data_IF_653925051348
#
_entry.id   IF_653925051348
#
_cell.length_a   1.000
_cell.length_b   1.000
_cell.length_c   1.000
_cell.angle_alpha   90.00
_cell.angle_beta   90.00
_cell.angle_gamma   90.00
#
_symmetry.space_group_name_H-M   'P 1'
#
loop_
_entity.id
_entity.type
_entity.pdbx_description
1 polymer ?
#
# COMPACT_ATOMS: atom_id res chain seq x y z
N UNK A 1 -27.60 -20.38 17.41
CA UNK A 1 -27.93 -19.59 18.20
C UNK A 1 -26.78 -18.52 18.18
N UNK A 2 -25.63 -18.69 18.41
CA UNK A 2 -24.24 -17.36 18.26
C UNK A 2 -23.95 -17.27 16.90
N UNK A 3 -23.55 -18.81 16.27
CA UNK A 3 -23.68 -18.66 14.88
C UNK A 3 -24.38 -17.87 13.97
N UNK A 4 -25.30 -18.18 14.13
CA UNK A 4 -26.62 -17.66 13.36
C UNK A 4 -26.60 -16.02 13.46
N UNK A 5 -26.91 -15.20 14.83
CA UNK A 5 -26.87 -14.57 15.61
C UNK A 5 -25.34 -13.16 14.62
N UNK A 6 -24.20 -13.83 14.85
CA UNK A 6 -23.14 -13.18 14.08
C UNK A 6 -23.60 -13.33 12.86
N UNK A 7 -23.94 -13.90 12.14
CA UNK A 7 -24.31 -14.00 10.49
C UNK A 7 -25.23 -13.05 9.95
N UNK A 8 -26.26 -13.22 10.73
CA UNK A 8 -27.59 -11.83 10.41
C UNK A 8 -27.14 -10.94 11.07
N UNK A 9 -26.19 -10.38 12.20
CA UNK A 9 -25.35 -9.28 12.32
C UNK A 9 -24.31 -8.38 10.96
N UNK A 10 -23.54 -9.50 10.31
CA UNK A 10 -23.06 -9.19 9.52
C UNK A 10 -23.74 -8.68 8.09
N UNK A 11 -24.81 -9.54 7.87
CA UNK A 11 -25.69 -9.15 7.12
C UNK A 11 -26.60 -7.66 6.81
N UNK A 12 -26.66 -7.58 8.27
CA UNK A 12 -27.43 -6.13 8.50
C UNK A 12 -26.95 -5.16 8.24
N UNK A 13 -25.27 -5.25 8.05
CA UNK A 13 -24.66 -4.25 8.22
C UNK A 13 -24.13 -3.96 6.73
N UNK A 14 -24.47 -5.27 5.61
CA UNK A 14 -24.13 -4.94 4.28
C UNK A 14 -25.12 -3.87 3.74
N UNK A 15 -26.45 -3.88 4.13
CA UNK A 15 -26.94 -2.48 3.07
C UNK A 15 -27.92 -2.95 2.20
N UNK A 16 -27.91 -4.22 1.61
CA UNK A 16 -28.24 -4.95 0.44
C UNK A 16 -28.17 -6.49 0.87
N UNK A 17 -29.14 -6.75 0.20
CA UNK A 17 -29.33 -8.63 0.01
C UNK A 17 -27.96 -9.07 -0.28
N UNK A 18 -27.79 -9.90 0.29
CA UNK A 18 -25.99 -10.55 0.40
C UNK A 18 -26.07 -11.45 -0.64
N UNK A 19 -25.01 -11.15 -1.38
CA UNK A 19 -25.21 -12.64 -2.31
C UNK A 19 -24.96 -14.09 -1.47
N UNK A 20 -25.48 -15.62 -1.82
CA UNK A 20 -24.72 -16.60 -1.79
C UNK A 20 -23.63 -16.83 -1.21
N UNK A 21 -22.45 -16.40 -1.91
CA UNK A 21 -21.25 -16.65 -1.66
C UNK A 21 -21.01 -15.62 -0.74
N UNK A 22 -21.51 -14.42 -0.05
CA UNK A 22 -21.36 -13.55 1.05
C UNK A 22 -22.22 -13.98 1.96
N UNK A 23 -23.32 -14.66 1.73
CA UNK A 23 -23.91 -15.11 2.91
C UNK A 23 -22.88 -16.28 3.99
N UNK A 24 -22.32 -17.30 2.90
CA UNK A 24 -21.66 -18.56 3.01
C UNK A 24 -20.33 -17.91 4.00
N UNK A 25 -19.89 -16.69 3.15
CA UNK A 25 -18.29 -16.46 4.12
C UNK A 25 -18.87 -15.81 4.77
N UNK A 26 -19.77 -14.89 5.48
CA UNK A 26 -20.61 -14.54 6.60
C UNK A 26 -20.68 -15.78 7.39
N UNK A 27 -21.72 -16.65 7.16
CA UNK A 27 -21.23 -17.83 7.88
C UNK A 27 -19.84 -18.62 8.50
N UNK A 28 -18.96 -18.73 7.42
CA UNK A 28 -17.96 -19.32 7.58
C UNK A 28 -17.29 -18.18 8.53
N UNK A 29 -17.60 -16.97 8.61
CA UNK A 29 -16.73 -16.06 9.70
C UNK A 29 -17.41 -16.66 11.19
N UNK A 30 -18.34 -16.65 11.31
CA UNK A 30 -18.96 -16.91 12.55
C UNK A 30 -18.55 -18.25 13.24
N UNK A 31 -18.63 -19.32 12.13
CA UNK A 31 -17.94 -20.39 12.62
C UNK A 31 -16.53 -20.33 13.10
N UNK A 32 -15.47 -19.78 12.15
CA UNK A 32 -14.00 -19.29 12.36
C UNK A 32 -13.94 -18.33 13.98
N UNK A 33 -15.01 -17.61 14.08
CA UNK A 33 -14.59 -16.83 15.30
C UNK A 33 -15.20 -17.64 16.19
N UNK A 34 -16.08 -18.38 16.67
CA UNK A 34 -16.40 -19.11 17.60
C UNK A 34 -16.11 -20.75 17.94
N UNK A 35 -15.60 -21.08 16.80
CA UNK A 35 -15.22 -22.50 17.11
C UNK A 35 -13.86 -22.91 16.33
N UNK A 36 -12.99 -21.86 16.04
CA UNK A 36 -11.98 -22.16 15.57
C UNK A 36 -11.13 -22.05 16.64
N UNK A 37 -9.78 -23.01 16.68
CA UNK A 37 -9.13 -23.50 17.01
C UNK A 37 -7.76 -21.94 17.66
N UNK A 38 -7.20 -22.06 18.64
CA UNK A 38 -6.12 -20.67 18.66
C UNK A 38 -5.33 -20.51 17.96
N UNK A 39 -4.93 -21.08 16.69
CA UNK A 39 -3.66 -21.10 15.81
C UNK A 39 -4.47 -20.98 14.89
N UNK A 40 -6.14 -21.30 14.40
CA UNK A 40 -6.99 -20.72 13.28
C UNK A 40 -6.66 -19.43 12.55
N UNK A 41 -6.77 -19.70 11.16
CA UNK A 41 -6.68 -18.09 10.15
C UNK A 41 -7.77 -18.25 8.81
N UNK A 42 -8.55 -17.15 8.92
CA UNK A 42 -9.16 -16.80 7.85
C UNK A 42 -9.16 -16.43 6.33
N UNK A 43 -9.16 -17.12 5.35
CA UNK A 43 -9.20 -16.02 3.75
C UNK A 43 -10.58 -16.12 3.22
N UNK A 44 -10.64 -14.82 3.30
CA UNK A 44 -11.36 -14.36 2.33
C UNK A 44 -10.96 -14.10 0.91
N UNK A 45 -11.05 -14.55 -0.55
CA UNK A 45 -10.82 -14.49 -1.92
C UNK A 45 -12.08 -13.97 -2.51
N UNK A 46 -11.89 -13.16 -3.40
CA UNK A 46 -13.17 -12.78 -4.31
C UNK A 46 -12.28 -11.94 -5.34
N UNK A 47 -13.08 -11.77 -6.83
CA UNK A 47 -12.73 -10.81 -7.49
C UNK A 47 -13.11 -9.40 -7.35
N UNK A 48 -12.90 -8.56 -8.45
CA UNK A 48 -13.01 -6.99 -8.70
C UNK A 48 -14.60 -6.92 -8.70
N UNK A 49 -15.54 -6.42 -7.43
CA UNK A 49 -17.40 -6.18 -7.84
C UNK A 49 -18.33 -7.40 -7.06
N UNK A 50 -17.05 -8.36 -6.40
CA UNK A 50 -17.80 -9.16 -5.79
C UNK A 50 -18.28 -9.02 -4.50
N UNK A 51 -17.86 -7.58 -3.68
CA UNK A 51 -18.39 -6.90 -2.73
C UNK A 51 -17.43 -7.22 -1.45
N UNK A 52 -15.94 -7.86 -1.66
CA UNK A 52 -15.17 -8.13 -0.38
C UNK A 52 -14.72 -6.84 0.41
N UNK A 53 -14.87 -5.85 -0.13
CA UNK A 53 -14.81 -4.27 0.73
C UNK A 53 -16.19 -4.60 1.59
N UNK A 54 -17.13 -4.42 1.22
CA UNK A 54 -18.42 -4.44 2.06
C UNK A 54 -18.81 -5.19 3.03
N UNK A 55 -18.51 -6.58 2.69
CA UNK A 55 -18.70 -7.47 3.64
C UNK A 55 -17.39 -7.46 4.42
N UNK A 56 -15.90 -6.68 4.60
CA UNK A 56 -15.43 -6.61 5.47
C UNK A 56 -15.90 -5.28 6.35
N UNK A 57 -16.43 -4.52 5.63
CA UNK A 57 -16.66 -3.40 6.48
C UNK A 57 -18.18 -3.84 7.36
N UNK A 58 -19.05 -4.94 6.73
CA UNK A 58 -19.90 -5.29 7.74
C UNK A 58 -19.47 -6.03 8.55
N UNK A 59 -18.37 -7.13 8.56
CA UNK A 59 -17.64 -7.92 9.44
C UNK A 59 -16.82 -7.18 10.63
N UNK A 60 -16.56 -5.88 10.41
CA UNK A 60 -15.91 -4.68 11.37
C UNK A 60 -16.99 -3.95 12.37
N UNK A 61 -17.79 -3.70 11.14
CA UNK A 61 -19.23 -2.84 12.29
C UNK A 61 -19.92 -4.08 13.10
N UNK A 62 -20.16 -4.90 13.16
CA UNK A 62 -20.89 -6.14 13.86
C UNK A 62 -19.74 -6.56 14.81
N UNK A 63 -18.36 -6.75 14.59
CA UNK A 63 -17.76 -6.91 15.93
C UNK A 63 -17.71 -5.63 16.19
N UNK A 64 -17.64 -4.24 16.08
CA UNK A 64 -17.21 -2.99 16.66
C UNK A 64 -18.59 -3.45 18.19
N UNK A 65 -19.94 -3.44 17.07
CA UNK A 65 -21.55 -3.30 17.95
C UNK A 65 -21.46 -4.19 18.88
N UNK A 66 -20.33 -5.68 18.71
CA UNK A 66 -20.50 -6.87 19.66
C UNK A 66 -19.61 -6.68 20.98
N UNK A 67 -18.32 -5.13 20.94
CA UNK A 67 -17.43 -4.86 21.38
C UNK A 67 -16.57 -5.62 21.41
N UNK A 68 -16.19 -6.65 20.46
CA UNK A 68 -15.16 -6.79 19.90
C UNK A 68 -13.85 -6.27 19.45
N UNK A 69 -12.95 -6.90 19.88
CA UNK A 69 -11.51 -5.95 19.63
C UNK A 69 -11.18 -6.45 18.13
N UNK A 70 -10.69 -4.93 17.29
CA UNK A 70 -10.42 -5.34 15.91
C UNK A 70 -9.18 -4.74 15.72
N UNK A 71 -8.48 -5.06 15.39
CA UNK A 71 -7.24 -4.19 14.25
C UNK A 71 -7.00 -4.48 13.05
N UNK A 72 -6.84 -3.59 12.19
CA UNK A 72 -7.52 -3.20 10.82
C UNK A 72 -5.91 -2.25 10.09
N UNK A 73 -5.94 -3.45 9.24
CA UNK A 73 -4.28 -3.31 8.58
C UNK A 73 -4.54 -3.77 7.31
N UNK A 74 -3.44 -3.19 6.51
CA UNK A 74 -3.61 -3.26 4.96
C UNK A 74 -1.94 -3.04 4.55
N UNK A 75 -1.38 -3.74 3.32
CA UNK A 75 -0.09 -3.38 2.74
C UNK A 75 0.52 -2.16 2.65
N UNK A 76 -0.63 -1.34 2.22
CA UNK A 76 0.34 -0.09 1.43
C UNK A 76 -0.53 1.30 2.40
N UNK A 77 -0.36 2.27 2.56
CA UNK A 77 -1.06 3.67 3.27
C UNK A 77 -2.02 4.32 2.42
N UNK A 78 -2.29 4.00 1.21
CA UNK A 78 -3.67 3.93 0.86
C UNK A 78 -4.41 3.28 0.68
N UNK A 79 -4.27 1.82 0.85
CA UNK A 79 -5.21 0.61 0.92
C UNK A 79 -5.59 0.97 2.49
N UNK A 80 -4.31 1.21 3.10
CA UNK A 80 -5.30 1.67 4.92
C UNK A 80 -6.55 2.46 4.78
N UNK A 81 -6.06 3.44 4.08
CA UNK A 81 -7.02 4.66 4.38
C UNK A 81 -8.62 4.42 3.48
N UNK A 82 -8.64 3.33 2.57
CA UNK A 82 -9.97 3.08 1.89
C UNK A 82 -10.24 2.35 2.64
N UNK A 83 -9.48 1.24 3.29
CA UNK A 83 -10.19 0.46 4.29
C UNK A 83 -10.69 0.76 5.54
N UNK A 84 -9.88 2.12 6.24
CA UNK A 84 -10.37 3.26 7.20
C UNK A 84 -11.53 3.53 6.96
N UNK A 85 -11.97 4.47 5.25
CA UNK A 85 -13.25 5.20 4.97
C UNK A 85 -14.17 4.17 5.23
N UNK A 86 -14.14 2.88 4.43
CA UNK A 86 -15.42 1.99 4.10
C UNK A 86 -16.03 1.48 5.59
N UNK A 87 -14.60 1.15 6.24
CA UNK A 87 -14.96 0.11 7.88
C UNK A 87 -15.53 1.05 8.87
N UNK A 88 -15.19 2.28 8.66
CA UNK A 88 -15.18 3.43 9.65
C UNK A 88 -14.71 3.19 11.24
N UNK A 89 -13.67 2.44 10.83
CA UNK A 89 -12.62 2.29 11.89
C UNK A 89 -11.41 2.65 11.14
N UNK A 90 -10.23 2.96 12.19
CA UNK A 90 -8.78 3.30 11.81
C UNK A 90 -8.25 2.17 11.53
N UNK A 91 -7.38 1.96 10.16
CA UNK A 91 -6.65 0.99 9.80
C UNK A 91 -5.11 1.43 9.40
N UNK A 92 -4.61 0.58 9.50
CA UNK A 92 -3.00 1.08 9.34
C UNK A 92 -2.02 -0.21 8.75
N UNK A 93 -0.79 0.89 8.16
CA UNK A 93 -0.07 -0.33 7.21
C UNK A 93 0.37 -1.33 8.40
N UNK A 94 0.33 -2.24 7.67
CA UNK A 94 1.16 -4.14 8.44
C UNK A 94 2.27 -3.25 9.13
N UNK A 95 3.77 -2.86 8.20
CA UNK A 95 4.77 -2.22 8.54
C UNK A 95 4.63 -1.46 9.87
N UNK A 96 3.54 -0.27 9.94
CA UNK A 96 3.35 0.22 11.47
C UNK A 96 2.54 -0.20 11.91
N UNK A 97 2.25 -1.14 11.58
CA UNK A 97 1.71 -2.43 13.12
C UNK A 97 2.47 -2.82 13.55
N UNK A 98 3.13 -4.07 12.77
CA UNK A 98 3.99 -4.91 13.49
C UNK A 98 5.32 -4.44 13.90
N UNK A 99 5.89 -3.68 13.07
CA UNK A 99 7.28 -3.48 13.31
C UNK A 99 7.13 -2.19 14.24
N UNK A 100 8.96 -2.03 14.99
CA UNK A 100 9.15 -1.02 15.88
C UNK A 100 10.87 -0.67 15.50
N UNK A 101 11.17 0.69 15.25
CA UNK A 101 12.71 0.43 15.28
C UNK A 101 13.67 -0.11 16.25
N UNK A 102 14.52 -0.39 15.98
CA UNK A 102 15.59 -0.81 16.83
C UNK A 102 16.67 0.50 16.96
N UNK A 103 17.17 0.35 17.69
CA UNK A 103 18.18 1.25 18.16
C UNK A 103 19.49 1.15 18.36
N UNK A 104 19.95 1.03 17.13
CA UNK A 104 21.53 -0.10 17.50
C UNK A 104 22.60 1.11 16.52
N UNK A 105 23.99 0.43 16.69
CA UNK A 105 25.13 0.99 16.09
C UNK A 105 25.64 0.67 14.44
N UNK A 106 24.78 0.99 13.64
CA UNK A 106 25.37 0.76 12.34
C UNK A 106 24.64 1.82 11.51
N UNK A 107 25.19 1.82 10.56
CA UNK A 107 24.80 2.78 8.77
C UNK A 107 22.92 2.35 8.76
N UNK A 108 22.45 1.16 9.06
CA UNK A 108 20.91 0.59 8.89
C UNK A 108 20.01 0.53 9.83
N UNK A 109 18.90 1.30 9.50
CA UNK A 109 18.07 1.61 10.25
C UNK A 109 17.35 0.22 10.37
N UNK A 110 17.61 -0.93 11.17
CA UNK A 110 17.03 -2.13 11.08
C UNK A 110 15.39 -2.09 12.13
N UNK A 111 14.35 -2.86 11.62
CA UNK A 111 13.40 -2.68 12.18
C UNK A 111 13.11 -4.11 12.87
N UNK A 112 12.60 -4.03 14.43
CA UNK A 112 12.46 -5.67 14.89
C UNK A 112 11.10 -5.57 14.70
N UNK A 113 10.51 -7.10 14.45
CA UNK A 113 9.26 -7.24 15.12
C UNK A 113 8.90 -6.47 16.47
N UNK A 114 7.46 -6.06 16.60
CA UNK A 114 7.24 -5.73 17.92
C UNK A 114 6.39 -6.74 18.72
N UNK A 115 6.67 -6.39 20.30
CA UNK A 115 5.89 -7.14 20.74
C UNK A 115 4.25 -6.91 20.47
N UNK A 116 3.14 -8.37 20.67
CA UNK A 116 2.08 -8.07 20.38
C UNK A 116 1.18 -8.35 21.70
N UNK A 117 0.94 -6.85 22.49
CA UNK A 117 0.27 -6.79 23.83
C UNK A 117 -1.26 -6.82 23.75
N UNK A 118 -1.53 -7.23 22.42
CA UNK A 118 -3.22 -7.41 22.17
C UNK A 118 -3.90 -8.45 22.69
N UNK A 119 -5.03 -8.64 23.53
CA UNK A 119 -5.84 -9.54 24.08
C UNK A 119 -6.85 -10.18 23.21
N UNK A 120 -7.55 -11.07 23.02
CA UNK A 120 -8.70 -11.41 22.12
C UNK A 120 -9.26 -10.53 21.37
N UNK A 121 -8.24 -10.50 20.27
CA UNK A 121 -7.99 -9.33 19.68
C UNK A 121 -8.43 -9.83 17.82
N UNK A 122 -8.92 -9.80 17.08
CA UNK A 122 -9.08 -10.35 15.61
C UNK A 122 -8.27 -9.11 14.73
N UNK A 123 -7.18 -9.70 14.08
CA UNK A 123 -6.52 -8.87 13.31
C UNK A 123 -7.13 -9.20 11.76
N UNK A 124 -7.63 -8.03 10.66
CA UNK A 124 -7.92 -7.77 9.64
C UNK A 124 -6.98 -7.07 8.70
N UNK A 125 -6.74 -8.11 7.50
CA UNK A 125 -5.62 -7.43 6.30
C UNK A 125 -6.67 -7.57 5.42
N UNK A 126 -6.99 -5.95 4.50
CA UNK A 126 -7.33 -5.99 3.47
C UNK A 126 -6.26 -5.89 2.37
N UNK A 127 -6.38 -6.42 1.11
CA UNK A 127 -5.54 -6.52 0.18
C UNK A 127 -3.70 -7.35 0.32
N UNK A 128 -4.59 -8.32 0.92
CA UNK A 128 -3.22 -9.42 1.82
C UNK A 128 -2.96 -10.03 0.08
N UNK A 129 -3.39 -10.23 -1.17
CA UNK A 129 -2.37 -10.78 -2.00
C UNK A 129 -1.17 -9.84 -2.26
N UNK A 130 -0.80 -8.98 -2.09
CA UNK A 130 0.40 -8.06 -1.42
C UNK A 130 1.45 -8.59 -1.08
N UNK A 131 0.74 -9.55 0.30
CA UNK A 131 1.55 -9.92 1.30
C UNK A 131 3.27 -10.43 0.67
N UNK A 132 4.29 -10.43 0.72
CA UNK A 132 5.33 -11.66 0.26
C UNK A 132 5.85 -12.33 1.36
N UNK A 133 5.93 -13.71 1.61
CA UNK A 133 6.97 -14.85 1.60
C UNK A 133 7.88 -14.81 1.17
N UNK A 134 8.75 -14.34 0.41
CA UNK A 134 9.84 -14.24 0.02
C UNK A 134 10.76 -13.36 0.83
N UNK A 135 11.81 -13.98 1.14
CA UNK A 135 13.21 -13.27 2.12
C UNK A 135 13.94 -12.36 1.11
N UNK A 136 14.03 -11.34 1.10
CA UNK A 136 14.60 -10.08 0.88
C UNK A 136 16.06 -9.77 1.35
N UNK A 137 17.21 -10.77 1.30
CA UNK A 137 18.28 -10.07 2.02
C UNK A 137 18.93 -8.51 2.38
N UNK A 138 18.15 -7.58 1.67
CA UNK A 138 18.66 -6.51 1.99
C UNK A 138 17.15 -5.81 2.83
N UNK A 139 16.50 -6.42 2.70
CA UNK A 139 15.15 -6.29 3.59
C UNK A 139 15.70 -5.33 5.36
N UNK A 140 15.45 -4.29 5.84
CA UNK A 140 15.51 -3.70 7.26
C UNK A 140 14.37 -4.15 7.81
N UNK A 141 13.63 -4.88 7.46
CA UNK A 141 12.34 -5.36 8.41
C UNK A 141 12.37 -6.77 8.82
N UNK A 142 12.19 -6.93 10.50
CA UNK A 142 12.14 -8.23 10.54
C UNK A 142 13.01 -9.44 10.12
N UNK A 143 12.27 -10.24 9.96
CA UNK A 143 12.73 -11.60 9.33
C UNK A 143 12.92 -11.20 7.71
N UNK A 144 12.78 -10.47 6.90
CA UNK A 144 12.97 -10.38 5.61
C UNK A 144 11.23 -10.94 5.00
N UNK A 145 10.75 -12.07 5.89
CA UNK A 145 9.17 -11.98 5.18
C UNK A 145 7.92 -12.03 5.80
N UNK A 146 7.45 -10.90 4.79
CA UNK A 146 6.49 -9.94 5.87
C UNK A 146 5.27 -11.02 6.09
N UNK A 147 4.78 -12.14 5.49
CA UNK A 147 3.93 -13.05 5.94
C UNK A 147 4.43 -13.38 6.77
N UNK A 148 5.81 -14.05 7.26
CA UNK A 148 6.56 -15.03 8.35
C UNK A 148 6.01 -14.14 9.87
N UNK A 149 6.65 -13.05 9.20
CA UNK A 149 6.34 -11.77 10.71
C UNK A 149 4.94 -11.45 11.12
N UNK A 150 4.37 -11.08 9.85
CA UNK A 150 2.56 -10.64 10.45
C UNK A 150 2.02 -12.30 11.34
N UNK A 151 2.32 -13.63 10.69
CA UNK A 151 1.94 -14.24 11.46
C UNK A 151 2.92 -14.39 13.04
N UNK A 152 3.97 -14.54 12.91
CA UNK A 152 4.87 -14.35 14.35
C UNK A 152 3.92 -13.14 15.20
N UNK A 153 3.74 -12.07 14.78
CA UNK A 153 3.36 -10.96 15.46
C UNK A 153 2.04 -11.24 15.89
N UNK A 154 0.69 -11.53 15.30
CA UNK A 154 -0.61 -11.68 15.43
C UNK A 154 -0.62 -13.00 16.54
N UNK A 155 -0.17 -14.06 16.28
CA UNK A 155 0.10 -15.06 17.17
C UNK A 155 0.72 -15.68 18.51
N UNK A 156 1.82 -14.03 18.54
CA UNK A 156 2.70 -14.19 19.64
C UNK A 156 1.56 -13.34 20.81
N UNK A 157 0.21 -12.73 20.38
CA UNK A 157 -0.46 -12.01 21.50
C UNK A 157 -1.77 -13.31 21.70
N UNK A 158 -2.30 -12.74 23.05
CA UNK A 158 -3.28 -13.91 23.53
C UNK A 158 -4.60 -14.14 23.18
N UNK A 159 -5.22 -15.21 22.77
CA UNK A 159 -5.89 -15.42 21.88
C UNK A 159 -6.65 -14.31 20.91
N UNK A 160 -5.45 -14.41 19.91
CA UNK A 160 -5.37 -13.08 18.95
C UNK A 160 -5.56 -14.21 17.85
N UNK A 161 -6.39 -13.60 16.43
CA UNK A 161 -6.47 -14.42 15.11
C UNK A 161 -6.54 -13.28 14.21
N UNK A 162 -5.81 -13.86 12.85
CA UNK A 162 -5.92 -13.23 11.41
C UNK A 162 -6.81 -13.29 10.45
N UNK A 163 -7.42 -12.58 10.03
CA UNK A 163 -8.50 -12.57 8.45
C UNK A 163 -7.80 -12.29 7.61
N UNK A 164 -7.26 -12.74 6.84
CA UNK A 164 -6.81 -12.17 5.52
C UNK A 164 -8.09 -12.33 3.88
N UNK A 165 -7.43 -10.84 3.73
CA UNK A 165 -8.88 -10.32 2.47
C UNK A 165 -8.17 -10.11 1.41
N UNK A 166 -8.23 -10.53 0.14
CA UNK A 166 -7.51 -9.99 -0.90
C UNK A 166 -8.24 -10.94 -2.61
N UNK A 167 -7.39 -10.92 -3.56
CA UNK A 167 -7.84 -11.13 -4.71
C UNK A 167 -6.57 -11.80 -5.31
N UNK A 168 -7.40 -13.29 -5.75
CA UNK A 168 -5.66 -14.24 -6.45
C UNK A 168 -5.65 -13.74 -7.62
N UNK A 169 -6.33 -13.27 -8.70
CA UNK A 169 -6.08 -12.44 -9.70
C UNK A 169 -5.48 -11.27 -9.80
N UNK A 170 -5.05 -10.37 -8.97
CA UNK A 170 -4.52 -9.32 -8.42
C UNK A 170 -3.18 -9.42 -9.04
N UNK A 171 -2.39 -8.83 -9.03
CA UNK A 171 -0.54 -9.28 -9.22
C UNK A 171 -0.05 -9.47 -8.04
N UNK A 172 0.80 -10.83 -7.92
CA UNK A 172 1.19 -11.24 -6.55
C UNK A 172 2.41 -10.02 -6.61
N UNK A 173 2.94 -10.53 -5.39
CA UNK A 173 4.33 -9.98 -4.89
C UNK A 173 5.60 -10.13 -5.44
N UNK A 174 6.44 -8.79 -5.44
CA UNK A 174 7.46 -9.13 -7.05
C UNK A 174 8.14 -10.25 -6.62
N UNK A 175 8.12 -10.72 -7.71
CA UNK A 175 9.48 -11.93 -7.46
C UNK A 175 8.48 -13.37 -7.36
N UNK A 176 7.21 -13.45 -6.75
CA UNK A 176 6.52 -14.58 -6.81
C UNK A 176 5.48 -14.57 -7.72
N UNK A 177 5.01 -16.15 -8.20
CA UNK A 177 4.08 -16.05 -9.15
C UNK A 177 2.52 -16.54 -8.72
N UNK A 178 2.58 -16.45 -6.71
CA UNK A 178 1.12 -16.69 -6.76
C UNK A 178 1.14 -15.75 -5.36
N UNK A 179 -0.20 -15.18 -4.66
CA UNK A 179 0.19 -15.00 -3.29
C UNK A 179 0.22 -15.81 -2.41
N UNK A 180 1.23 -15.57 -1.41
CA UNK A 180 1.13 -16.21 -0.77
C UNK A 180 0.62 -16.33 0.75
N UNK A 181 -0.13 -15.51 0.63
CA UNK A 181 -1.17 -15.01 2.28
C UNK A 181 -2.45 -15.64 1.98
N UNK A 182 -2.68 -15.64 0.71
CA UNK A 182 -4.24 -16.14 0.02
C UNK A 182 -4.01 -17.68 -0.74
N UNK A 183 -3.05 -18.34 -0.38
CA UNK A 183 -2.91 -19.73 -0.53
C UNK A 183 -2.96 -20.33 0.75
N UNK A 184 -3.74 -21.28 0.68
CA UNK A 184 -4.45 -22.55 2.32
C UNK A 184 -2.96 -23.35 2.33
N UNK A 185 -2.67 -23.88 1.40
CA UNK A 185 -1.66 -24.92 1.63
C UNK A 185 -0.50 -24.05 2.10
N UNK A 186 -0.17 -22.79 1.45
CA UNK A 186 1.13 -22.07 2.52
C UNK A 186 0.97 -22.11 3.72
N UNK A 187 -0.65 -21.31 4.24
CA UNK A 187 -0.29 -21.04 5.28
C UNK A 187 -0.87 -22.15 6.51
N UNK A 188 -1.56 -23.43 5.87
CA UNK A 188 -1.02 -25.13 6.75
C UNK A 188 0.19 -25.58 6.81
N UNK A 189 1.39 -25.04 5.85
CA UNK A 189 2.80 -25.65 6.45
C UNK A 189 3.37 -24.31 7.42
N UNK A 190 3.03 -23.39 8.04
CA UNK A 190 2.70 -22.91 9.30
C UNK A 190 2.20 -23.53 10.36
N UNK A 191 1.49 -24.58 10.05
CA UNK A 191 0.72 -25.09 11.06
C UNK A 191 -0.36 -24.10 11.87
N UNK A 192 -1.36 -23.97 10.74
CA UNK A 192 -2.65 -23.23 10.76
C UNK A 192 -3.57 -24.34 10.20
N UNK A 193 -4.66 -23.69 10.92
CA UNK A 193 -6.07 -24.53 10.72
C UNK A 193 -6.80 -22.98 10.01
N UNK A 194 -7.12 -23.67 8.42
CA UNK A 194 -7.64 -22.50 7.34
C UNK A 194 -8.61 -22.96 7.33
N UNK A 195 -9.45 -21.63 7.62
CA UNK A 195 -10.79 -21.94 6.80
C UNK A 195 -10.56 -20.58 5.68
N UNK A 196 -11.48 -21.08 4.85
CA UNK A 196 -11.51 -20.44 3.33
C UNK A 196 -12.91 -20.21 3.04
N UNK A 197 -13.40 -18.56 2.64
CA UNK A 197 -14.02 -18.32 1.73
C UNK A 197 -14.02 -17.96 0.28
N UNK A 198 -14.72 -17.88 -0.61
CA UNK A 198 -14.74 -17.41 -2.15
C UNK A 198 -15.66 -16.64 -2.99
N UNK A 199 -15.77 -15.42 -2.94
CA UNK A 199 -16.95 -14.50 -3.55
C UNK A 199 -16.34 -14.44 -4.93
N UNK A 200 -17.52 -15.57 -5.89
CA UNK A 200 -17.55 -15.26 -7.30
C UNK A 200 -18.47 -14.51 -7.95
N UNK A 201 -19.23 -14.60 -7.49
CA UNK A 201 -20.79 -14.03 -7.19
C UNK A 201 -20.73 -12.31 -7.57
N UNK A 202 -20.38 -11.99 -8.91
CA UNK A 202 -20.57 -10.20 -8.77
C UNK A 202 -21.91 -9.70 -8.77
N UNK A 203 -21.63 -8.60 -8.05
CA UNK A 203 -23.19 -7.45 -7.68
C UNK A 203 -23.92 -7.44 -9.31
N UNK A 204 -24.99 -7.30 -9.29
CA UNK A 204 -25.52 -7.19 -10.44
C UNK A 204 -25.65 -5.79 -10.74
N UNK A 205 -24.91 -4.48 -10.12
CA UNK A 205 -25.34 -3.18 -10.54
C UNK A 205 -23.98 -2.90 -11.36
N UNK A 206 -23.75 -3.67 -11.54
CA UNK A 206 -22.05 -3.48 -12.58
C UNK A 206 -22.09 -4.06 -13.68
N UNK A 207 -22.90 -4.74 -14.47
CA UNK A 207 -23.27 -5.22 -15.75
C UNK A 207 -22.95 -4.38 -16.90
N UNK A 208 -22.89 -2.66 -16.95
CA UNK A 208 -22.83 -1.99 -17.97
C UNK A 208 -21.01 -1.49 -17.44
N UNK A 209 -20.71 -1.80 -16.56
CA UNK A 209 -18.94 -1.55 -16.89
C UNK A 209 -18.11 -2.52 -18.01
N UNK A 210 -17.35 -1.74 -18.56
CA UNK A 210 -16.45 -2.29 -19.34
C UNK A 210 -15.36 -2.66 -18.80
N UNK A 211 -14.86 -1.69 -17.68
CA UNK A 211 -13.76 -2.09 -16.73
C UNK A 211 -13.97 -3.49 -16.32
N UNK A 212 -14.92 -3.15 -15.54
CA UNK A 212 -15.56 -4.78 -14.68
C UNK A 212 -15.64 -6.05 -16.04
N UNK A 213 -16.18 -6.17 -17.10
CA UNK A 213 -16.09 -6.74 -18.19
C UNK A 213 -14.41 -7.04 -18.58
N UNK A 214 -13.75 -6.48 -18.57
CA UNK A 214 -12.82 -6.88 -19.07
C UNK A 214 -11.58 -7.51 -18.10
N UNK A 215 -11.83 -6.97 -16.92
CA UNK A 215 -11.41 -7.82 -15.65
C UNK A 215 -11.41 -9.32 -15.48
N UNK A 216 -13.27 -9.48 -15.52
CA UNK A 216 -13.50 -10.74 -15.35
C UNK A 216 -12.81 -11.98 -16.77
N UNK A 217 -12.89 -10.87 -18.18
CA UNK A 217 -12.19 -11.84 -19.41
C UNK A 217 -10.91 -12.33 -18.82
N UNK A 218 -9.98 -11.38 -17.97
CA UNK A 218 -8.26 -11.44 -17.74
C UNK A 218 -8.51 -13.07 -16.92
N UNK A 219 -9.86 -12.68 -15.85
CA UNK A 219 -9.69 -13.18 -14.29
C UNK A 219 -10.42 -14.90 -14.99
N UNK A 220 -11.16 -15.21 -15.97
CA UNK A 220 -11.24 -16.36 -16.58
C UNK A 220 -10.10 -16.77 -16.99
N UNK A 221 -9.45 -16.16 -17.82
CA UNK A 221 -8.14 -16.74 -18.96
C UNK A 221 -7.14 -17.41 -17.90
N UNK A 222 -7.16 -16.88 -16.46
CA UNK A 222 -5.97 -17.46 -15.27
C UNK A 222 -6.67 -18.33 -14.92
N UNK A 223 -7.88 -18.38 -14.60
CA UNK A 223 -8.79 -19.86 -13.78
C UNK A 223 -8.81 -21.04 -15.28
N UNK A 224 -8.65 -20.72 -16.23
CA UNK A 224 -8.40 -21.83 -17.01
C UNK A 224 -7.39 -22.47 -17.99
N UNK A 225 -5.86 -21.67 -17.02
CA UNK A 225 -4.80 -21.64 -17.45
C UNK A 225 -4.26 -20.89 -19.06
N UNK A 226 -5.01 -20.50 -19.74
CA UNK A 226 -4.71 -19.67 -20.95
C UNK A 226 -3.35 -18.15 -20.86
N UNK A 227 -2.39 -19.50 -20.55
CA UNK A 227 -1.16 -18.25 -20.70
C UNK A 227 -1.13 -18.22 -21.76
N UNK A 228 -0.80 -19.08 -23.04
CA UNK A 228 -0.66 -18.82 -24.17
C UNK A 228 -1.35 -17.89 -25.03
N UNK A 229 -2.26 -17.60 -24.33
CA UNK A 229 -3.50 -16.44 -25.01
C UNK A 229 -3.28 -15.22 -24.83
N UNK A 230 -3.49 -14.43 -25.61
CA UNK A 230 -3.34 -12.82 -25.27
C UNK A 230 -4.92 -12.08 -25.09
N UNK A 231 -5.22 -11.28 -24.04
CA UNK A 231 -6.90 -10.99 -23.87
C UNK A 231 -7.17 -10.11 -25.03
N UNK A 232 -9.15 -10.96 -25.78
CA UNK A 232 -9.46 -9.34 -26.40
C UNK A 232 -10.05 -8.82 -25.89
N UNK A 233 -9.59 -7.84 -25.50
CA UNK A 233 -10.17 -6.17 -24.75
C UNK A 233 -11.36 -6.18 -25.25
N UNK A 234 -12.51 -5.74 -24.65
CA UNK A 234 -13.64 -5.08 -25.37
C UNK A 234 -13.88 -3.48 -24.95
N UNK A 235 -13.17 -2.68 -26.10
CA UNK A 235 -13.13 -1.47 -25.91
C UNK A 235 -14.54 -0.24 -25.83
N UNK A 236 -15.49 -1.08 -26.71
CA UNK A 236 -16.97 -0.49 -27.54
C UNK A 236 -17.93 -0.95 -26.94
N UNK A 237 -19.07 0.43 -27.05
CA UNK A 237 -20.50 -0.32 -26.09
C UNK A 237 -20.30 -0.07 -24.61
N UNK A 238 -18.91 0.65 -23.96
CA UNK A 238 -19.23 0.68 -22.25
C UNK A 238 -18.76 2.41 -22.42
N UNK A 239 -19.31 2.83 -21.40
CA UNK A 239 -19.06 4.03 -21.30
C UNK A 239 -18.03 4.64 -20.03
N UNK A 240 -17.56 3.93 -19.79
CA UNK A 240 -16.61 3.69 -18.96
C UNK A 240 -15.27 3.09 -19.37
N UNK A 241 -15.22 3.29 -20.32
CA UNK A 241 -13.85 2.72 -21.02
C UNK A 241 -13.71 3.52 -22.78
N UNK A 242 -12.65 4.23 -22.71
CA UNK A 242 -12.10 4.95 -24.16
C UNK A 242 -10.98 4.48 -24.25
N UNK A 243 -10.65 4.84 -25.60
CA UNK A 243 -9.14 4.40 -26.37
C UNK A 243 -8.77 5.89 -27.18
N UNK A 244 -7.60 6.22 -26.08
CA UNK A 244 -6.89 7.48 -26.24
C UNK A 244 -5.63 6.90 -26.76
N UNK A 245 -5.86 7.77 -28.24
CA UNK A 245 -4.61 7.34 -29.06
C UNK A 245 -3.24 8.45 -28.27
N UNK A 246 -2.22 7.98 -28.81
CA UNK A 246 -1.11 8.94 -28.15
C UNK A 246 -1.09 10.48 -28.79
N UNK A 247 -1.40 11.03 -29.83
CA UNK A 247 -1.48 12.29 -30.16
C UNK A 247 -2.62 13.20 -29.28
N UNK A 248 -3.91 12.29 -28.92
CA UNK A 248 -4.71 12.90 -28.25
C UNK A 248 -4.67 12.95 -26.81
N UNK A 249 -3.66 12.04 -26.32
CA UNK A 249 -3.35 11.91 -24.45
C UNK A 249 -3.05 13.31 -23.82
N UNK A 250 -2.28 14.16 -24.10
CA UNK A 250 -1.78 15.36 -23.86
C UNK A 250 -3.07 15.98 -23.22
N UNK A 251 -4.41 16.05 -24.29
CA UNK A 251 -5.88 17.05 -24.08
C UNK A 251 -6.49 16.12 -23.40
N UNK A 252 -6.74 14.76 -23.36
CA UNK A 252 -7.58 14.28 -22.86
C UNK A 252 -6.96 14.22 -21.25
N UNK A 253 -5.40 13.97 -20.69
CA UNK A 253 -5.01 13.87 -19.59
C UNK A 253 -5.31 15.38 -18.79
N UNK A 254 -5.25 16.70 -20.04
CA UNK A 254 -5.50 18.19 -19.39
C UNK A 254 -6.63 18.15 -19.01
N UNK A 255 -7.49 17.30 -20.00
CA UNK A 255 -9.08 17.49 -19.35
C UNK A 255 -9.39 16.71 -18.25
N UNK A 256 -8.93 15.72 -17.94
CA UNK A 256 -9.44 14.96 -16.75
C UNK A 256 -8.44 15.58 -15.40
N UNK A 257 -7.73 16.34 -15.56
CA UNK A 257 -7.09 17.34 -14.56
C UNK A 257 -7.76 18.46 -14.09
N UNK A 258 -8.58 18.98 -15.18
CA UNK A 258 -9.36 19.95 -14.88
C UNK A 258 -11.29 19.66 -14.29
N UNK A 259 -11.24 18.24 -14.50
CA UNK A 259 -12.74 17.59 -14.63
C UNK A 259 -13.05 17.19 -12.88
N UNK A 260 -11.53 15.84 -12.47
CA UNK A 260 -11.80 15.54 -11.48
C UNK A 260 -10.04 16.41 -10.66
N UNK A 261 -9.76 16.42 -11.06
CA UNK A 261 -8.08 17.02 -10.41
C UNK A 261 -7.43 15.94 -10.49
N UNK A 262 -5.91 16.10 -10.07
CA UNK A 262 -4.93 15.59 -10.69
C UNK A 262 -4.76 14.27 -9.32
N UNK A 263 -4.99 14.54 -7.84
CA UNK A 263 -5.85 13.59 -7.13
C UNK A 263 -6.12 12.72 -7.42
N UNK A 264 -7.07 12.14 -8.31
CA UNK A 264 -7.98 11.39 -8.77
C UNK A 264 -7.69 11.64 -10.43
N UNK A 265 -6.69 11.38 -10.72
CA UNK A 265 -6.63 11.34 -12.38
C UNK A 265 -4.84 10.22 -11.89
N UNK A 266 -5.04 9.29 -12.88
CA UNK A 266 -3.51 8.39 -12.63
C UNK A 266 -3.45 8.06 -14.16
N UNK A 267 -2.20 7.51 -14.87
CA UNK A 267 -1.46 7.11 -15.56
C UNK A 267 -0.70 6.31 -14.96
N UNK A 268 -1.49 4.77 -15.49
CA UNK A 268 -0.76 3.07 -15.35
C UNK A 268 0.31 3.02 -16.21
N UNK A 269 1.71 2.46 -15.79
CA UNK A 269 2.58 2.00 -16.93
C UNK A 269 2.53 0.38 -16.57
N UNK A 270 3.47 -0.33 -16.87
CA UNK A 270 4.13 -1.41 -16.67
C UNK A 270 5.46 -1.52 -16.08
N UNK A 271 5.90 -0.66 -16.35
CA UNK A 271 7.47 -0.25 -15.76
C UNK A 271 8.25 1.36 -15.26
N UNK A 272 9.14 1.47 -13.93
CA UNK A 272 9.68 2.34 -13.75
C UNK A 272 10.03 3.15 -14.84
N UNK A 273 10.76 2.80 -15.92
CA UNK A 273 11.12 3.54 -17.20
C UNK A 273 9.99 4.01 -17.85
N UNK A 274 8.94 3.70 -18.28
CA UNK A 274 7.75 4.59 -18.79
C UNK A 274 7.03 5.19 -18.12
N UNK A 275 6.99 5.19 -16.74
CA UNK A 275 6.27 6.12 -15.96
C UNK A 275 7.39 7.64 -15.62
N UNK A 276 8.44 7.02 -15.68
CA UNK A 276 9.14 8.20 -15.60
C UNK A 276 8.95 9.18 -17.10
N UNK A 277 8.93 8.83 -18.28
CA UNK A 277 8.70 9.00 -19.57
C UNK A 277 7.55 10.04 -19.28
N UNK A 278 6.42 9.51 -18.76
CA UNK A 278 4.51 9.85 -18.48
C UNK A 278 4.87 11.07 -17.79
N UNK A 279 6.00 10.72 -16.33
CA UNK A 279 5.73 11.70 -15.62
C UNK A 279 6.36 12.83 -16.36
N UNK A 280 7.32 12.91 -16.91
CA UNK A 280 7.97 14.14 -17.41
C UNK A 280 7.25 14.47 -18.65
N UNK A 281 6.50 13.98 -19.65
CA UNK A 281 5.60 14.29 -20.26
C UNK A 281 4.99 15.57 -19.61
N UNK A 282 3.86 14.59 -18.46
CA UNK A 282 3.33 15.72 -17.84
C UNK A 282 3.17 16.81 -17.48
N UNK A 283 4.62 16.94 -16.48
CA UNK A 283 4.70 17.44 -16.29
C UNK A 283 5.32 18.93 -17.34
N UNK A 284 5.86 18.74 -18.67
CA UNK A 284 6.12 19.92 -19.26
C UNK A 284 5.41 20.24 -20.16
N UNK A 285 4.22 18.86 -21.00
CA UNK A 285 2.99 19.45 -21.61
C UNK A 285 1.96 19.72 -20.79
N UNK A 286 1.52 19.10 -19.88
CA UNK A 286 0.69 19.72 -19.64
C UNK A 286 0.73 21.04 -18.26
N UNK A 287 1.90 20.85 -17.72
CA UNK A 287 2.19 22.15 -16.53
C UNK A 287 2.75 23.01 -16.74
N UNK A 288 3.18 22.68 -17.77
CA UNK A 288 4.47 23.78 -18.14
C UNK A 288 5.37 23.85 -17.52
N UNK A 289 5.90 22.88 -16.23
CA UNK A 289 6.75 23.16 -15.47
C UNK A 289 8.17 22.59 -16.13
N UNK A 290 9.17 24.02 -15.73
CA UNK A 290 10.40 23.82 -16.15
C UNK A 290 11.49 23.44 -16.03
N UNK A 291 11.29 24.04 -13.99
CA UNK A 291 12.43 23.26 -13.10
C UNK A 291 12.04 22.07 -12.61
N UNK A 292 13.05 21.59 -12.19
CA UNK A 292 13.63 20.13 -11.59
C UNK A 292 12.04 20.04 -10.47
N UNK A 293 11.86 20.73 -10.02
CA UNK A 293 10.75 20.61 -8.63
C UNK A 293 10.62 22.15 -8.56
N UNK A 294 8.68 22.26 -9.02
CA UNK A 294 7.85 22.80 -8.82
C UNK A 294 6.77 23.31 -7.40
N UNK A 295 6.08 24.30 -7.35
CA UNK A 295 5.38 23.95 -6.47
C UNK A 295 4.00 23.44 -7.11
N UNK A 296 3.23 22.56 -6.87
CA UNK A 296 1.92 21.83 -7.46
C UNK A 296 2.76 20.38 -7.64
N UNK A 297 3.40 20.10 -8.13
CA UNK A 297 4.02 18.81 -8.39
C UNK A 297 3.74 17.42 -7.51
N UNK A 298 3.38 16.93 -7.93
CA UNK A 298 3.06 15.43 -7.33
C UNK A 298 4.02 14.55 -7.35
N UNK A 299 4.52 14.38 -5.75
CA UNK A 299 5.61 13.16 -5.35
C UNK A 299 5.10 11.80 -4.68
N UNK A 300 5.91 11.16 -4.72
CA UNK A 300 6.06 9.51 -4.28
C UNK A 300 6.81 9.78 -3.19
N UNK A 301 6.99 9.24 -2.04
CA UNK A 301 7.59 8.26 -1.46
C UNK A 301 8.05 7.00 -1.63
N UNK A 302 9.55 7.23 -2.29
CA UNK A 302 10.04 5.72 -2.09
C UNK A 302 10.51 4.67 -1.34
N UNK A 303 11.23 5.06 -0.27
CA UNK A 303 11.79 5.14 1.23
C UNK A 303 11.27 5.41 2.37
N UNK A 304 10.72 4.41 3.48
CA UNK A 304 9.83 4.70 4.64
C UNK A 304 11.00 5.91 5.44
N UNK A 305 9.90 6.59 6.08
CA UNK A 305 10.71 7.88 6.70
C UNK A 305 10.39 8.11 8.16
N UNK A 306 10.96 7.72 9.07
CA UNK A 306 10.19 8.28 10.24
C UNK A 306 10.73 9.14 10.93
N UNK A 307 12.08 9.50 10.64
CA UNK A 307 12.28 11.07 11.19
C UNK A 307 11.78 12.25 11.34
N UNK A 308 11.50 13.01 9.81
CA UNK A 308 10.44 14.24 9.81
C UNK A 308 9.26 14.25 10.85
N UNK A 309 8.28 13.01 10.92
CA UNK A 309 7.17 12.48 11.12
C UNK A 309 7.80 12.82 12.79
N UNK A 310 8.69 12.55 13.23
CA UNK A 310 9.36 12.34 14.76
C UNK A 310 9.53 13.71 15.17
N UNK A 311 10.39 14.71 14.68
CA UNK A 311 10.79 15.49 14.63
C UNK A 311 9.82 16.71 14.59
N UNK A 312 8.72 16.50 14.01
CA UNK A 312 7.64 17.59 13.37
C UNK A 312 6.36 17.20 14.53
N UNK A 313 6.30 16.12 15.09
CA UNK A 313 5.47 15.58 16.51
C UNK A 313 4.22 15.36 15.57
N UNK A 314 4.02 14.91 14.46
CA UNK A 314 3.26 14.78 13.60
C UNK A 314 2.30 14.09 13.89
N UNK A 315 0.84 13.74 13.79
CA UNK A 315 -0.17 12.63 13.92
C UNK A 315 -0.24 11.22 13.42
N UNK A 316 0.62 11.53 12.15
CA UNK A 316 1.12 10.48 11.55
C UNK A 316 2.58 9.78 11.77
N UNK A 317 2.85 8.52 12.16
CA UNK A 317 4.14 7.89 12.71
C UNK A 317 5.47 7.84 11.56
N UNK A 318 5.12 7.56 10.00
CA UNK A 318 6.16 7.79 9.71
C UNK A 318 5.36 8.24 7.72
N UNK A 319 6.15 8.29 7.33
CA UNK A 319 5.76 8.19 5.59
C UNK A 319 6.38 6.78 5.02
N UNK A 320 5.51 6.38 4.58
CA UNK A 320 5.52 5.15 3.90
C UNK A 320 5.60 4.95 2.38
N UNK A 321 6.91 3.78 2.11
CA UNK A 321 7.01 4.02 0.63
C UNK A 321 5.84 3.68 -0.05
N UNK A 322 5.26 4.71 -1.31
CA UNK A 322 4.03 5.19 -1.38
C UNK A 322 3.17 5.91 -1.27
N UNK A 323 3.27 6.40 -0.26
CA UNK A 323 2.84 7.26 -0.02
C UNK A 323 3.14 8.60 -0.74
N UNK A 324 1.58 9.77 -1.05
CA UNK A 324 2.20 11.00 -2.08
C UNK A 324 1.85 11.96 -1.69
N UNK A 325 2.13 12.55 -2.23
CA UNK A 325 2.35 14.11 -1.33
C UNK A 325 2.21 15.48 -2.80
N UNK A 326 1.84 16.41 -2.30
CA UNK A 326 1.85 17.27 -3.41
C UNK A 326 2.91 18.26 -3.18
N UNK A 327 3.74 19.24 -3.43
CA UNK A 327 4.55 20.32 -3.14
C UNK A 327 3.70 21.44 -3.37
N UNK A 328 4.06 21.89 -2.01
CA UNK A 328 2.92 23.24 -1.64
C UNK A 328 4.38 24.52 -1.60
N UNK A 329 5.39 23.68 -1.39
CA UNK A 329 6.51 25.03 -1.24
C UNK A 329 7.55 24.59 -1.31
N UNK A 330 8.75 25.07 -2.24
CA UNK A 330 10.21 24.64 -2.37
C UNK A 330 11.01 25.86 -2.36
N UNK A 331 11.96 25.63 -1.44
CA UNK A 331 13.10 26.62 -1.02
C UNK A 331 14.22 25.83 -0.99
N UNK A 332 15.37 27.02 -1.01
CA UNK A 332 16.90 26.05 -0.90
C UNK A 332 17.20 25.41 -1.12
N UNK A 333 17.49 24.86 -2.56
CA UNK A 333 17.72 24.22 -3.60
C UNK A 333 19.37 24.34 -2.93
N UNK A 334 20.21 23.25 -2.64
CA UNK A 334 21.43 22.96 -2.79
C UNK A 334 22.21 21.82 -2.94
N UNK A 335 23.39 22.03 -3.30
CA UNK A 335 24.39 20.58 -3.66
C UNK A 335 24.96 20.71 -2.68
N UNK A 336 24.92 19.24 -1.76
CA UNK A 336 25.75 18.75 -0.33
C UNK A 336 26.20 17.49 -0.97
N UNK A 337 27.58 16.70 -0.36
CA UNK A 337 27.95 15.47 -0.42
C UNK A 337 27.46 14.65 -2.51
N UNK A 338 27.65 15.94 -2.84
CA UNK A 338 27.54 15.24 -4.45
C UNK A 338 26.05 14.78 -4.98
N UNK A 339 25.13 15.33 -4.16
CA UNK A 339 23.69 14.95 -4.22
C UNK A 339 22.62 16.49 -4.08
N UNK A 340 21.88 16.74 -4.43
CA UNK A 340 20.98 17.95 -4.72
C UNK A 340 19.82 17.92 -3.97
N UNK A 341 19.64 18.48 -2.88
CA UNK A 341 18.85 18.55 -2.03
C UNK A 341 17.91 19.69 -2.37
N UNK A 342 16.88 19.96 -1.58
CA UNK A 342 15.60 21.13 -1.29
C UNK A 342 14.72 20.74 -0.35
N UNK A 343 14.65 22.00 0.46
CA UNK A 343 13.76 21.91 1.44
C UNK A 343 12.17 22.40 1.14
N UNK A 344 11.22 21.63 1.49
CA UNK A 344 10.00 21.63 0.71
C UNK A 344 8.81 21.84 1.80
N UNK A 345 7.58 22.26 2.13
CA UNK A 345 6.52 21.96 2.31
C UNK A 345 5.62 21.30 1.39
N UNK A 346 5.55 19.49 2.39
CA UNK A 346 4.60 18.80 1.49
C UNK A 346 3.52 18.38 2.37
N UNK A 347 2.48 18.40 1.32
CA UNK A 347 0.88 18.04 1.85
C UNK A 347 0.77 16.97 1.17
N UNK A 348 -0.01 15.69 2.06
CA UNK A 348 -0.22 14.79 2.77
C UNK A 348 -1.76 14.40 1.71
N UNK A 349 -2.27 14.32 1.12
CA UNK A 349 -4.02 14.06 0.78
C UNK A 349 -4.43 12.85 1.78
N UNK A 350 -3.52 11.82 1.97
CA UNK A 350 -3.52 10.66 2.48
C UNK A 350 -4.08 10.44 4.02
N UNK A 351 -3.71 11.79 4.38
CA UNK A 351 -3.69 12.22 5.69
C UNK A 351 -3.93 13.09 6.05
N UNK A 352 -5.36 13.47 5.93
CA UNK A 352 -6.01 14.73 6.11
C UNK A 352 -5.54 16.21 5.47
N UNK A 353 -4.66 16.02 4.48
CA UNK A 353 -4.02 16.57 4.10
C UNK A 353 -3.17 17.49 4.71
N UNK A 354 -2.20 16.93 6.25
CA UNK A 354 -1.48 17.21 6.98
C UNK A 354 -0.29 17.83 6.08
N UNK A 355 0.15 19.08 6.44
CA UNK A 355 1.68 19.75 5.65
C UNK A 355 2.69 19.45 6.74
N UNK A 356 3.08 19.07 5.64
CA UNK A 356 5.21 18.45 6.43
C UNK A 356 6.28 19.67 6.30
N UNK A 357 7.12 20.02 7.02
CA UNK A 357 8.36 20.69 6.56
C UNK A 357 9.41 19.42 6.42
N UNK A 358 10.01 19.31 5.13
CA UNK A 358 11.12 17.97 5.19
C UNK A 358 12.17 18.79 3.80
N UNK A 359 13.23 18.15 4.08
CA UNK A 359 14.21 18.13 2.91
C UNK A 359 14.43 16.84 2.04
N UNK A 360 14.30 16.84 0.96
CA UNK A 360 14.30 15.64 -0.51
C UNK A 360 15.20 15.58 -0.84
N UNK A 361 16.06 14.61 -1.81
CA UNK A 361 17.26 14.84 -2.48
C UNK A 361 16.19 15.04 -3.82
N UNK A 362 16.66 15.43 -4.52
CA UNK A 362 16.09 15.83 -6.12
C UNK A 362 16.87 14.98 -6.88
N UNK A 363 17.99 13.85 -7.02
CA UNK A 363 18.44 13.13 -7.78
C UNK A 363 17.69 12.08 -7.49
N UNK A 364 16.63 11.89 -6.71
CA UNK A 364 15.68 10.52 -7.28
C UNK A 364 14.86 10.34 -7.80
N UNK A 365 14.22 12.12 -8.33
CA UNK A 365 12.94 12.27 -9.20
C UNK A 365 13.06 11.48 -10.14
N UNK A 366 14.42 11.93 -10.81
CA UNK A 366 14.59 10.97 -12.15
C UNK A 366 15.59 9.63 -12.03
N UNK A 367 16.04 9.33 -11.39
CA UNK A 367 16.73 8.10 -11.26
C UNK A 367 15.82 6.67 -11.82
N UNK A 368 16.96 6.04 -12.02
CA UNK A 368 15.94 4.56 -13.22
C UNK A 368 16.02 3.70 -11.70
N UNK A 369 16.44 3.70 -10.44
CA UNK A 369 16.64 3.12 -9.36
C UNK A 369 15.56 3.04 -8.63
N UNK A 370 14.55 2.72 -7.80
CA UNK A 370 13.67 2.23 -6.67
C UNK A 370 13.56 3.92 -6.03
N UNK A 371 15.35 3.92 -5.15
CA UNK A 371 16.21 4.57 -4.15
C UNK A 371 16.90 5.11 -4.89
N UNK A 372 18.18 5.83 -3.68
CA UNK A 372 19.35 6.07 -4.37
C UNK A 372 20.24 4.82 -4.27
N UNK A 373 21.03 5.03 -4.98
CA UNK A 373 22.19 3.68 -5.75
C UNK A 373 23.15 3.36 -4.29
N UNK A 374 23.79 2.31 -4.16
CA UNK A 374 24.61 2.12 -3.08
C UNK A 374 25.84 3.10 -3.01
N UNK A 375 26.38 3.60 -3.79
CA UNK A 375 27.15 4.62 -4.19
C UNK A 375 27.42 5.74 -4.11
N UNK A 376 25.60 6.38 -4.43
CA UNK A 376 24.84 7.45 -3.55
C UNK A 376 25.21 7.35 -2.28
N UNK A 377 24.49 6.52 -1.49
CA UNK A 377 24.30 6.48 -0.13
C UNK A 377 25.97 6.36 0.61
N UNK A 378 27.00 5.31 -0.20
CA UNK A 378 28.42 5.75 0.61
C UNK A 378 28.72 6.98 0.35
N UNK A 379 28.70 7.75 -0.71
CA UNK A 379 29.08 9.42 -0.54
C UNK A 379 28.13 10.30 0.31
N UNK A 380 26.94 10.19 0.30
CA UNK A 380 25.92 10.67 1.50
C UNK A 380 26.95 10.45 2.60
N UNK A 381 26.95 9.26 2.89
CA UNK A 381 27.97 9.17 4.62
C UNK A 381 29.33 9.44 4.61
N UNK A 382 29.68 9.25 3.76
CA UNK A 382 31.28 9.71 3.89
C UNK A 382 31.11 11.31 4.10
N UNK A 383 30.47 12.22 3.09
CA UNK A 383 30.77 13.71 3.40
C UNK A 383 30.10 13.86 4.53
N UNK A 384 28.71 12.98 5.71
CA UNK A 384 28.71 12.97 6.72
C UNK A 384 29.42 12.66 7.77
N UNK A 385 30.26 11.87 7.41
CA UNK A 385 31.07 10.95 8.62
C UNK A 385 32.33 12.28 8.32
N UNK A 386 32.58 13.22 7.27
CA UNK A 386 33.59 14.44 7.45
C UNK A 386 33.00 15.41 8.47
N UNK A 387 31.94 15.68 8.19
CA UNK A 387 31.17 16.76 8.89
C UNK A 387 31.21 16.81 10.47
N UNK A 388 31.20 15.36 10.68
CA UNK A 388 31.12 14.87 11.84
C UNK A 388 32.61 14.77 12.56
N UNK A 389 33.75 14.96 12.01
CA UNK A 389 34.68 14.35 12.44
C UNK A 389 35.41 15.02 13.78
N UNK A 390 35.05 15.91 14.58
CA UNK A 390 34.94 16.34 15.11
C UNK A 390 34.45 15.67 16.86
N UNK A 391 33.20 14.87 15.99
CA UNK A 391 33.03 13.89 17.40
C UNK A 391 34.04 12.47 17.85
N UNK A 392 34.67 13.02 18.91
CA UNK A 392 35.67 11.53 19.40
C UNK A 392 34.73 10.59 19.39
N UNK A 393 33.71 10.26 20.36
CA UNK A 393 32.99 8.97 20.58
C UNK A 393 32.37 8.67 19.73
N UNK A 394 33.08 7.42 19.08
CA UNK A 394 32.15 6.51 17.91
C UNK A 394 30.54 6.95 18.29
N UNK A 395 30.19 6.25 19.11
CA UNK A 395 29.16 5.99 19.36
C UNK A 395 27.94 7.35 19.23
N UNK A 396 28.53 8.44 19.70
CA UNK A 396 27.86 9.55 19.54
C UNK A 396 27.48 10.25 18.45
N UNK A 397 28.61 10.76 17.48
CA UNK A 397 29.33 10.90 16.48
C UNK A 397 28.09 9.94 15.36
N UNK A 398 28.01 8.74 15.34
CA UNK A 398 26.52 7.73 14.62
C UNK A 398 25.16 8.13 15.05
N UNK A 399 25.18 8.64 16.31
CA UNK A 399 23.83 9.61 16.80
C UNK A 399 23.43 10.38 16.00
N UNK A 400 24.51 11.53 16.09
CA UNK A 400 24.37 13.06 15.22
C UNK A 400 24.24 12.48 13.97
N UNK A 401 24.93 12.23 13.19
CA UNK A 401 24.76 11.55 11.78
C UNK A 401 23.04 10.84 11.57
N UNK A 402 22.62 10.15 12.12
CA UNK A 402 21.24 9.04 12.64
C UNK A 402 20.12 10.80 12.95
N UNK A 403 20.58 11.64 13.08
CA UNK A 403 20.00 12.99 13.62
C UNK A 403 20.15 13.73 12.68
N UNK A 404 20.82 13.93 11.21
CA UNK A 404 20.82 14.59 10.47
C UNK A 404 19.77 15.16 9.88
N UNK A 405 19.27 16.09 9.65
CA UNK A 405 18.42 16.10 8.32
C UNK A 405 18.69 15.63 6.97
N UNK A 406 20.05 15.71 6.50
CA UNK A 406 20.44 15.13 5.52
C UNK A 406 20.55 13.99 5.13
N UNK A 407 20.65 12.94 6.18
CA UNK A 407 21.36 11.52 6.17
C UNK A 407 19.89 11.24 5.82
N UNK A 408 18.41 11.77 6.51
CA UNK A 408 16.96 11.42 6.31
C UNK A 408 16.52 12.06 5.72
N UNK A 409 16.86 12.69 4.43
CA UNK A 409 16.22 13.66 3.86
C UNK A 409 15.53 12.51 2.90
N UNK A 410 14.12 12.75 2.46
CA UNK A 410 13.04 12.09 1.77
C UNK A 410 13.50 11.62 0.32
N UNK A 411 13.69 10.31 -0.21
CA UNK A 411 13.83 9.85 -1.37
C UNK A 411 12.30 9.96 -1.49
N UNK A 412 12.27 10.99 -2.94
CA UNK A 412 10.83 10.77 -3.55
C UNK A 412 10.90 10.27 -5.48
N UNK A 413 9.81 10.34 -6.04
CA UNK A 413 9.79 10.38 -7.40
C UNK A 413 8.55 11.18 -7.85
N UNK A 414 8.26 11.73 -9.15
CA UNK A 414 6.87 12.49 -9.48
C UNK A 414 5.79 11.32 -9.73
N UNK A 415 4.63 11.33 -9.51
CA UNK A 415 3.61 10.47 -9.10
C UNK A 415 2.43 10.58 -9.98
N UNK A 416 2.35 11.36 -11.26
CA UNK A 416 1.44 11.98 -11.99
C UNK A 416 1.31 10.10 -12.60
N UNK A 417 2.43 9.67 -13.25
CA UNK A 417 2.51 8.22 -13.25
C UNK A 417 3.38 7.25 -12.58
N UNK A 418 2.63 6.33 -12.46
CA UNK A 418 3.17 5.06 -11.55
C UNK A 418 3.18 3.42 -11.92
N UNK A 419 3.67 2.58 -11.44
CA UNK A 419 3.35 1.34 -11.81
C UNK A 419 2.57 0.38 -11.46
N UNK A 420 1.58 -0.58 -12.32
CA UNK A 420 0.97 -1.42 -11.80
C UNK A 420 0.79 -2.10 -10.61
N UNK A 421 1.80 -1.97 -10.30
CA UNK A 421 2.12 -2.69 -8.23
C UNK A 421 2.00 -1.71 -7.48
N UNK A 422 3.00 -0.52 -7.98
CA UNK A 422 2.05 0.66 -7.27
C UNK A 422 0.52 1.28 -7.35
N UNK A 423 0.29 0.88 -7.92
CA UNK A 423 -1.29 0.91 -8.32
C UNK A 423 -2.36 -0.02 -7.13
N UNK A 424 -2.01 -0.49 -7.04
CA UNK A 424 -2.70 -1.56 -6.05
C UNK A 424 -2.87 -1.31 -5.21
N UNK A 425 -4.69 -1.37 -4.61
CA UNK A 425 -5.23 -0.87 -3.38
C UNK A 425 -5.33 0.64 -3.66
N UNK A 426 -5.21 0.83 -5.09
CA UNK A 426 -5.43 2.69 -5.30
C UNK A 426 -6.86 2.45 -5.87
N UNK A 427 -7.77 3.86 -5.66
CA UNK A 427 -8.87 4.06 -6.30
C UNK A 427 -8.78 5.50 -7.38
N UNK A 428 -9.26 5.30 -8.25
CA UNK A 428 -9.20 7.13 -8.87
C UNK A 428 -10.19 6.97 -9.87
N UNK A 429 -10.61 8.02 -10.26
CA UNK A 429 -11.67 8.68 -10.91
C UNK A 429 -11.29 8.36 -12.48
N UNK A 430 -10.42 8.71 -12.83
CA UNK A 430 -9.88 8.45 -14.15
C UNK A 430 -8.59 8.03 -13.99
N UNK A 431 -8.33 6.68 -15.13
CA UNK A 431 -7.40 5.94 -15.43
C UNK A 431 -6.44 6.13 -16.63
N UNK A 432 -5.12 6.29 -16.91
CA UNK A 432 -4.71 6.18 -18.35
C UNK A 432 -3.65 5.31 -18.48
#
# INVERSE_FOLDING_TARGET
MIVDEITYQIESFIGFSPTNDQHNAALSFAHFLTEGVQNSIMIIKGSAGTGKTSLASAIVKSLTSLKQKVVLMAPTGRAAKVFSINSGATAFTIHRKIYRQKTFAGLDTTFNLNDNLHKDTLFIVDEASMISNSSSFTSTFGSGCLLEDLLSYVYNGVNCRLLLIGDNAQLPPIGEETSPALTKEVLERFSFDVYESELNEVLRQNKDSGILWNANLIRTMIDELAYGELPIMKLKQFSDIEVVYGDELIECLNNSYKQVGVDETMVITRSNARAKIYNLGTRNKVFDYEEELNSGDILMVVKNNYYWTEQAKAPISFLANGDRAIVRRVRNKRELYGLHFADVLLQFPDYDNYELYTTIILDTLLSDTAALSKEQNEMLYKGLLEDYQDVSVKTEKMKQIRSDAYFNALQVKYSYAITCHKAQGGQWAHVY
#
